data_IF_096101576602
#
_entry.id   IF_096101576602
#
_cell.length_a   1.000
_cell.length_b   1.000
_cell.length_c   1.000
_cell.angle_alpha   90.00
_cell.angle_beta   90.00
_cell.angle_gamma   90.00
#
_symmetry.space_group_name_H-M   'P 1'
#
loop_
_entity.id
_entity.type
_entity.pdbx_description
1 polymer ?
#
# COMPACT_ATOMS: atom_id res chain seq x y z
N UNK A 1 17.85 2.39 6.93
CA UNK A 1 18.55 3.49 6.81
C UNK A 1 19.43 3.36 8.18
N UNK A 2 20.32 3.19 7.69
CA UNK A 2 21.54 3.15 9.54
C UNK A 2 21.78 4.61 9.55
N UNK A 3 21.41 5.35 10.99
CA UNK A 3 22.10 5.97 11.55
C UNK A 3 22.74 5.90 12.44
N UNK A 4 23.30 7.23 13.87
CA UNK A 4 23.69 7.50 14.77
C UNK A 4 22.69 6.62 15.82
N UNK A 5 23.28 6.14 16.51
CA UNK A 5 22.17 5.90 17.87
C UNK A 5 21.10 7.14 18.46
N UNK A 6 20.31 7.13 18.39
CA UNK A 6 18.85 8.12 18.98
C UNK A 6 19.86 8.50 20.65
N UNK A 7 19.73 9.86 20.67
CA UNK A 7 19.99 10.30 22.04
C UNK A 7 19.20 9.65 23.05
N UNK A 8 19.32 10.36 24.35
CA UNK A 8 18.23 9.98 25.75
C UNK A 8 17.67 11.27 25.63
N UNK A 9 18.07 12.09 24.91
CA UNK A 9 17.02 13.50 24.60
C UNK A 9 16.34 13.07 23.31
N UNK A 10 16.25 12.07 22.27
CA UNK A 10 15.70 11.87 21.42
C UNK A 10 14.10 12.17 21.23
N UNK A 11 13.30 12.78 20.77
CA UNK A 11 11.89 12.60 20.92
C UNK A 11 11.11 11.36 20.44
N UNK A 12 12.27 11.01 19.40
CA UNK A 12 11.98 10.00 18.22
C UNK A 12 11.58 8.23 19.01
N UNK A 13 13.01 8.58 19.93
CA UNK A 13 12.66 7.28 20.83
C UNK A 13 11.98 7.11 21.78
N UNK A 14 11.55 5.54 22.02
CA UNK A 14 10.45 5.38 22.93
C UNK A 14 9.00 5.90 22.72
N UNK A 15 9.42 6.80 21.34
CA UNK A 15 7.93 7.58 21.21
C UNK A 15 6.37 6.45 20.95
N UNK A 16 6.75 5.32 20.77
CA UNK A 16 5.49 4.55 20.88
C UNK A 16 5.50 3.04 21.25
N UNK A 17 6.05 3.63 22.45
CA UNK A 17 5.83 2.33 23.38
C UNK A 17 4.63 1.00 23.35
N UNK A 18 3.71 1.54 23.41
CA UNK A 18 2.56 0.39 23.02
C UNK A 18 2.69 -0.67 21.82
N UNK A 19 3.61 -0.05 20.88
CA UNK A 19 3.96 -1.34 19.66
C UNK A 19 5.21 -1.29 19.71
N UNK A 20 6.08 -1.29 20.76
CA UNK A 20 7.41 -1.40 21.12
C UNK A 20 7.69 -2.91 21.13
N UNK A 21 9.11 -3.49 20.83
CA UNK A 21 9.80 -4.49 21.61
C UNK A 21 10.85 -4.35 22.00
N UNK A 22 10.92 -5.29 23.61
CA UNK A 22 12.30 -5.23 24.25
C UNK A 22 12.83 -6.26 23.85
N UNK A 23 13.97 -5.98 22.96
CA UNK A 23 14.76 -7.48 22.38
C UNK A 23 16.16 -7.34 23.80
N UNK A 24 15.98 -8.29 24.43
CA UNK A 24 17.25 -8.25 25.54
C UNK A 24 17.19 -9.83 25.82
N UNK A 25 18.53 -10.40 25.25
CA UNK A 25 18.48 -11.79 25.58
C UNK A 25 18.68 -12.38 27.40
N UNK A 26 19.16 -11.30 27.98
CA UNK A 26 19.25 -11.43 29.59
C UNK A 26 17.82 -11.37 29.85
N UNK A 27 17.03 -12.31 30.32
CA UNK A 27 15.42 -12.34 31.01
C UNK A 27 15.99 -11.23 32.29
N UNK A 28 17.14 -11.34 33.22
CA UNK A 28 16.57 -10.01 34.78
C UNK A 28 16.59 -8.93 34.06
N UNK A 29 17.48 -7.83 33.10
CA UNK A 29 17.89 -7.16 32.20
C UNK A 29 16.40 -6.63 31.35
N UNK A 30 15.79 -7.29 30.88
CA UNK A 30 14.75 -7.76 29.94
C UNK A 30 13.09 -7.17 30.52
N UNK A 31 13.52 -8.17 32.09
CA UNK A 31 11.67 -7.42 32.79
C UNK A 31 12.40 -6.47 33.86
N UNK A 32 13.87 -5.83 34.14
CA UNK A 32 13.91 -4.69 34.16
C UNK A 32 13.27 -3.73 33.60
N UNK A 33 13.73 -3.38 32.45
CA UNK A 33 13.78 -2.69 31.21
C UNK A 33 12.08 -2.69 30.74
N UNK A 34 11.44 -3.47 30.83
CA UNK A 34 9.81 -3.80 30.55
C UNK A 34 8.56 -3.09 31.72
N UNK A 35 9.49 -3.10 33.24
CA UNK A 35 8.58 -2.80 34.18
C UNK A 35 8.78 -1.32 33.99
N UNK A 36 10.31 -1.02 33.76
CA UNK A 36 10.40 0.74 34.35
C UNK A 36 9.92 1.32 32.59
N UNK A 37 10.01 0.70 31.36
CA UNK A 37 8.64 1.17 30.25
C UNK A 37 6.86 1.02 30.25
N UNK A 38 6.53 0.14 31.21
CA UNK A 38 5.23 0.15 32.07
C UNK A 38 4.78 1.41 32.74
N UNK A 39 6.25 1.74 33.72
CA UNK A 39 5.76 2.90 34.37
C UNK A 39 5.91 4.49 33.48
N UNK A 40 6.85 4.42 32.43
CA UNK A 40 6.80 5.30 31.88
C UNK A 40 5.34 5.37 31.08
N UNK A 41 4.87 5.19 30.68
CA UNK A 41 3.63 4.54 29.24
C UNK A 41 2.41 5.00 30.73
N UNK A 42 2.61 4.25 31.97
CA UNK A 42 1.51 4.34 32.78
C UNK A 42 1.44 6.43 32.99
N UNK A 43 2.12 6.67 33.32
CA UNK A 43 2.55 8.06 33.85
C UNK A 43 2.42 9.45 32.76
N UNK A 44 2.41 8.70 31.42
CA UNK A 44 2.37 9.39 29.88
C UNK A 44 0.66 9.20 29.93
N UNK A 45 -0.15 7.91 30.02
CA UNK A 45 -1.51 7.98 29.85
C UNK A 45 -2.54 8.22 31.05
N UNK A 46 -1.62 8.99 32.01
CA UNK A 46 -2.34 9.71 33.25
C UNK A 46 -2.81 9.18 33.87
N UNK A 47 -2.72 7.41 34.15
CA UNK A 47 -3.18 6.45 35.00
C UNK A 47 -2.50 5.85 36.24
N UNK A 48 -1.64 6.85 36.47
CA UNK A 48 -0.50 7.08 37.88
C UNK A 48 -2.07 7.23 39.15
N UNK A 49 -2.10 6.19 39.86
CA UNK A 49 -2.91 6.37 41.12
C UNK A 49 -2.02 7.31 41.79
N UNK A 50 -2.45 9.17 42.27
CA UNK A 50 -1.71 10.11 42.58
C UNK A 50 -3.18 10.85 43.02
N UNK A 51 -3.90 10.69 44.19
CA UNK A 51 -4.88 11.77 44.66
C UNK A 51 -3.87 13.01 44.93
N UNK A 52 -4.63 13.84 44.57
CA UNK A 52 -4.08 15.28 45.34
C UNK A 52 -2.80 15.89 44.41
N UNK A 53 -3.24 16.76 43.47
CA UNK A 53 -2.58 17.76 43.12
C UNK A 53 -3.13 19.02 42.74
N UNK A 54 -3.60 20.19 42.58
CA UNK A 54 -4.26 21.07 42.12
C UNK A 54 -3.07 21.68 41.28
N UNK A 55 -3.02 22.18 40.30
CA UNK A 55 -2.77 23.15 39.35
C UNK A 55 -1.59 23.27 37.92
N UNK A 56 -2.35 23.78 37.41
CA UNK A 56 -2.01 23.68 35.58
C UNK A 56 -0.19 23.65 35.10
N UNK A 57 -0.18 23.17 33.88
CA UNK A 57 1.18 23.17 32.91
C UNK A 57 2.32 23.59 33.71
N UNK A 58 3.10 22.43 33.69
CA UNK A 58 4.64 22.04 33.39
C UNK A 58 5.34 20.55 33.81
N UNK A 59 6.34 20.27 32.74
CA UNK A 59 6.76 18.60 32.99
C UNK A 59 5.84 17.94 34.10
N UNK A 60 5.59 16.93 33.25
CA UNK A 60 5.41 15.62 34.21
C UNK A 60 6.03 14.86 34.09
N UNK A 61 7.59 14.81 34.94
CA UNK A 61 8.65 14.29 34.58
C UNK A 61 7.98 12.36 34.67
N UNK A 62 8.16 11.88 33.54
CA UNK A 62 7.81 10.85 33.03
C UNK A 62 8.46 9.52 33.62
N UNK A 63 10.19 10.08 33.72
CA UNK A 63 11.50 9.42 33.66
C UNK A 63 11.69 8.24 32.71
N UNK A 64 10.91 9.21 31.61
CA UNK A 64 11.69 8.36 30.25
C UNK A 64 13.11 8.54 30.15
N UNK A 65 13.61 10.00 30.33
CA UNK A 65 14.96 10.10 30.21
C UNK A 65 15.85 9.23 30.76
N UNK A 66 15.99 8.75 31.62
CA UNK A 66 16.39 8.00 32.49
C UNK A 66 16.36 6.85 32.13
N UNK A 67 15.11 6.44 31.62
CA UNK A 67 14.74 4.70 30.73
C UNK A 67 15.80 4.88 29.54
N UNK A 68 15.84 5.72 28.76
CA UNK A 68 16.77 5.94 27.80
C UNK A 68 17.88 5.95 28.07
N UNK A 69 18.59 6.55 28.83
CA UNK A 69 19.79 6.36 29.59
C UNK A 69 20.21 5.30 30.08
N UNK A 70 20.02 4.57 30.55
CA UNK A 70 20.27 3.21 31.17
C UNK A 70 19.70 2.14 29.94
N UNK A 71 18.87 2.58 29.24
CA UNK A 71 19.06 0.94 28.00
C UNK A 71 20.25 1.23 26.82
N UNK A 72 20.15 2.96 26.59
CA UNK A 72 21.54 2.65 25.81
C UNK A 72 22.95 2.82 26.37
N UNK A 73 23.22 2.74 27.79
CA UNK A 73 23.97 2.50 28.64
C UNK A 73 24.12 0.97 28.47
N UNK A 74 23.02 0.05 28.88
CA UNK A 74 23.43 -0.83 28.99
C UNK A 74 23.45 -1.86 27.34
N UNK A 75 22.97 -1.44 26.10
CA UNK A 75 23.64 -1.90 24.91
C UNK A 75 24.54 -1.08 24.73
N UNK A 76 25.55 -0.35 24.58
CA UNK A 76 26.88 0.54 24.67
C UNK A 76 27.92 -0.45 25.37
N UNK A 77 27.06 -1.18 26.53
CA UNK A 77 28.43 -2.03 27.38
C UNK A 77 28.81 -3.11 26.16
N UNK A 78 27.54 -3.49 25.44
CA UNK A 78 27.44 -5.10 25.06
C UNK A 78 28.09 -4.53 23.30
N UNK A 79 28.10 -3.50 22.96
CA UNK A 79 28.12 -3.17 21.37
C UNK A 79 28.18 -1.41 20.99
N UNK A 80 28.21 -1.99 19.77
CA UNK A 80 28.40 -0.32 19.20
C UNK A 80 26.88 -0.60 18.71
N UNK A 81 25.85 1.15 19.29
CA UNK A 81 24.63 1.08 19.25
C UNK A 81 24.49 1.98 18.06
N UNK A 82 23.43 1.86 17.20
CA UNK A 82 23.19 2.31 16.15
C UNK A 82 21.30 2.34 16.24
N UNK A 83 21.14 3.15 14.99
CA UNK A 83 19.18 3.05 14.48
C UNK A 83 19.24 2.84 13.47
N UNK A 84 18.35 1.82 13.08
CA UNK A 84 17.72 1.64 11.71
C UNK A 84 16.50 1.72 11.57
N UNK A 85 16.05 2.86 10.12
CA UNK A 85 14.48 2.75 10.09
C UNK A 85 14.23 2.20 8.91
N UNK A 86 13.49 1.06 8.82
CA UNK A 86 13.11 0.32 7.61
C UNK A 86 11.48 0.15 7.32
N UNK A 87 11.41 0.88 6.02
CA UNK A 87 10.26 1.27 5.34
C UNK A 87 9.06 0.35 5.43
N UNK A 88 7.99 0.55 5.58
CA UNK A 88 7.21 -0.78 5.85
C UNK A 88 5.48 0.22 5.04
N UNK A 89 5.50 0.35 3.99
CA UNK A 89 4.62 1.22 2.99
C UNK A 89 3.11 0.77 3.26
N UNK A 90 3.26 -0.70 3.26
CA UNK A 90 2.02 -1.29 3.08
C UNK A 90 1.73 -1.79 4.63
N UNK A 91 2.07 -1.18 5.48
CA UNK A 91 1.89 -1.71 7.14
C UNK A 91 0.56 -2.04 7.66
N UNK A 92 -0.30 -2.71 7.75
CA UNK A 92 -1.67 -2.94 8.27
C UNK A 92 -1.65 -1.83 9.52
N UNK A 93 -2.82 -1.73 9.72
CA UNK A 93 -3.10 -0.61 10.84
C UNK A 93 -3.58 -0.94 11.94
N UNK A 94 -4.11 -2.30 12.22
CA UNK A 94 -4.53 -3.63 12.72
C UNK A 94 -3.98 -4.05 13.65
N UNK A 95 -4.19 -3.81 14.81
CA UNK A 95 -3.36 -4.04 16.14
C UNK A 95 -3.54 -5.39 16.15
N UNK A 96 -3.89 -6.24 16.05
CA UNK A 96 -3.46 -7.64 15.98
C UNK A 96 -2.36 -8.15 14.86
N UNK A 97 -2.86 -7.65 13.80
CA UNK A 97 -1.40 -7.88 12.28
C UNK A 97 -0.06 -7.03 13.24
N UNK A 98 -0.16 -6.15 14.02
CA UNK A 98 1.11 -5.19 14.33
C UNK A 98 1.80 -6.74 15.27
N UNK A 99 1.00 -6.83 16.02
CA UNK A 99 0.98 -7.92 17.39
C UNK A 99 1.91 -9.12 16.34
N UNK A 100 1.01 -9.79 15.57
CA UNK A 100 1.67 -11.19 15.11
C UNK A 100 3.53 -10.22 14.28
N UNK A 101 3.29 -9.27 13.67
CA UNK A 101 4.89 -9.13 12.56
C UNK A 101 5.59 -8.99 14.03
N UNK A 102 5.17 -7.98 15.18
CA UNK A 102 6.53 -8.01 16.25
C UNK A 102 6.53 -9.39 17.42
N UNK A 103 5.53 -10.68 16.73
CA UNK A 103 6.15 -11.25 17.19
C UNK A 103 7.22 -12.33 17.17
N UNK A 104 6.65 -12.28 15.20
CA UNK A 104 7.83 -12.75 14.17
C UNK A 104 9.12 -12.43 14.07
N UNK A 105 8.86 -10.68 14.19
CA UNK A 105 10.83 -10.63 14.45
C UNK A 105 11.16 -10.44 15.92
N UNK A 106 10.30 -10.78 17.00
CA UNK A 106 11.42 -10.80 18.18
C UNK A 106 11.93 -12.36 17.76
N UNK A 107 11.19 -13.41 17.80
CA UNK A 107 11.60 -14.72 17.37
C UNK A 107 13.15 -14.38 16.43
N UNK A 108 13.02 -13.91 15.12
CA UNK A 108 14.09 -14.26 14.43
C UNK A 108 15.02 -13.00 14.59
N UNK A 109 15.27 -11.84 15.55
CA UNK A 109 16.18 -10.84 15.72
C UNK A 109 16.40 -11.51 16.99
N UNK A 110 15.86 -12.31 18.13
CA UNK A 110 17.23 -12.74 19.44
C UNK A 110 17.36 -14.32 18.82
N UNK A 111 16.98 -15.18 17.86
CA UNK A 111 17.65 -16.34 17.31
C UNK A 111 18.81 -15.76 16.65
N UNK A 112 19.31 -14.55 16.04
CA UNK A 112 20.52 -13.81 15.91
C UNK A 112 21.49 -13.49 16.55
N UNK A 113 20.76 -13.43 18.19
CA UNK A 113 21.49 -12.07 19.01
C UNK A 113 21.21 -11.19 18.87
N UNK A 114 20.03 -10.49 18.37
CA UNK A 114 20.39 -8.87 18.05
C UNK A 114 19.57 -8.16 19.43
N UNK A 115 20.43 -7.78 20.37
CA UNK A 115 19.62 -7.08 21.04
C UNK A 115 19.08 -5.03 20.96
N UNK A 116 18.37 -4.85 21.32
CA UNK A 116 17.85 -3.22 21.25
C UNK A 116 16.23 -3.05 22.00
N UNK A 117 15.80 -2.08 21.20
CA UNK A 117 14.19 -1.75 21.05
C UNK A 117 14.11 -1.74 19.85
N UNK A 118 12.65 -2.31 19.32
CA UNK A 118 11.94 -2.31 18.04
C UNK A 118 10.74 -1.47 18.22
N UNK A 119 10.19 -0.12 17.83
CA UNK A 119 9.38 0.18 17.17
C UNK A 119 8.34 0.41 15.89
N UNK A 120 6.80 0.72 16.19
CA UNK A 120 6.87 0.28 15.21
C UNK A 120 6.02 1.61 14.83
N UNK A 121 6.15 2.58 14.02
CA UNK A 121 5.49 4.15 13.71
C UNK A 121 4.36 3.75 12.47
N UNK A 122 3.49 4.29 12.56
CA UNK A 122 2.98 4.01 11.70
C UNK A 122 3.09 5.42 10.74
N UNK A 123 3.46 6.95 11.10
CA UNK A 123 3.96 7.57 10.39
C UNK A 123 4.41 8.77 11.56
N UNK A 124 5.95 9.04 10.84
CA UNK A 124 6.81 10.47 11.73
C UNK A 124 6.99 11.39 10.96
N UNK A 125 7.44 12.60 11.58
CA UNK A 125 8.26 13.55 11.38
C UNK A 125 9.55 13.40 10.16
N UNK A 126 10.17 12.39 10.62
CA UNK A 126 11.97 12.15 9.78
C UNK A 126 11.18 11.58 8.73
N UNK A 127 10.40 10.53 8.52
CA UNK A 127 10.10 9.33 7.62
C UNK A 127 8.52 9.55 6.39
N UNK A 128 8.07 10.22 7.26
CA UNK A 128 6.66 10.65 6.48
C UNK A 128 5.76 9.53 5.94
N UNK A 129 5.94 8.05 6.53
CA UNK A 129 5.51 6.87 5.81
C UNK A 129 5.76 5.83 6.97
N UNK A 130 4.86 4.74 6.92
CA UNK A 130 5.08 3.64 7.97
C UNK A 130 6.13 2.99 8.00
N UNK A 131 7.03 3.00 9.00
CA UNK A 131 8.38 2.52 9.17
C UNK A 131 8.38 1.31 10.42
N UNK A 132 9.77 0.90 10.55
CA UNK A 132 10.21 0.42 12.02
C UNK A 132 11.60 0.84 12.32
N UNK A 133 11.34 1.32 13.37
CA UNK A 133 12.56 2.15 14.30
C UNK A 133 13.19 0.95 15.18
N UNK A 134 14.75 0.29 15.18
CA UNK A 134 15.31 -0.06 15.52
C UNK A 134 16.47 0.24 16.28
N UNK A 135 16.41 0.79 17.56
CA UNK A 135 17.59 0.98 18.05
C UNK A 135 18.50 0.01 19.15
N UNK A 136 19.28 -0.52 18.26
CA UNK A 136 20.37 -1.49 18.99
C UNK A 136 21.39 -1.82 18.71
N UNK A 137 22.05 -3.13 18.81
CA UNK A 137 23.59 -3.57 18.39
C UNK A 137 23.04 -3.99 17.10
N UNK A 138 24.10 -4.58 16.13
CA UNK A 138 24.60 -4.81 14.87
C UNK A 138 22.76 -4.13 14.31
N UNK A 139 22.85 -3.19 14.62
CA UNK A 139 21.64 -2.53 13.46
C UNK A 139 21.84 -2.91 11.79
N UNK A 140 23.12 -3.10 11.35
CA UNK A 140 23.09 -3.48 9.73
C UNK A 140 22.11 -4.60 9.51
N UNK A 141 22.68 -5.66 10.47
CA UNK A 141 22.01 -7.20 10.31
C UNK A 141 20.54 -6.95 10.79
N UNK A 142 20.03 -6.68 11.46
CA UNK A 142 18.77 -6.39 12.32
C UNK A 142 17.96 -5.73 11.08
N UNK A 143 18.39 -4.80 10.34
CA UNK A 143 17.89 -4.04 9.18
C UNK A 143 17.67 -5.06 7.81
N UNK A 144 18.35 -6.27 7.95
CA UNK A 144 18.31 -6.82 6.73
C UNK A 144 17.13 -7.73 7.19
N UNK A 145 17.21 -8.21 8.57
CA UNK A 145 16.29 -9.41 8.89
C UNK A 145 14.62 -8.97 9.20
N UNK A 146 14.87 -7.70 9.47
CA UNK A 146 13.16 -6.85 9.78
C UNK A 146 12.80 -6.43 7.92
N UNK A 147 13.99 -6.33 6.53
CA UNK A 147 13.55 -5.94 5.43
C UNK A 147 12.90 -7.14 5.31
N UNK A 148 13.00 -8.50 5.19
CA UNK A 148 13.18 -9.49 4.55
C UNK A 148 11.95 -9.85 5.46
N UNK A 149 11.54 -9.68 6.39
CA UNK A 149 10.36 -10.20 7.08
C UNK A 149 9.37 -9.10 6.45
N UNK A 150 9.04 -7.94 6.48
CA UNK A 150 8.14 -7.08 6.05
C UNK A 150 8.02 -7.81 4.72
N UNK A 151 9.34 -7.78 3.68
CA UNK A 151 8.79 -8.59 2.09
C UNK A 151 7.98 -9.94 2.10
N UNK A 152 8.34 -10.76 2.79
CA UNK A 152 7.57 -11.83 3.30
C UNK A 152 6.15 -11.74 3.23
N UNK A 153 5.69 -10.80 4.32
CA UNK A 153 4.92 -10.68 5.24
C UNK A 153 4.15 -9.39 3.75
N UNK A 154 4.65 -8.67 2.96
CA UNK A 154 3.81 -8.38 2.02
C UNK A 154 3.83 -6.60 2.52
N UNK A 155 4.21 -6.62 3.34
CA UNK A 155 4.36 -4.55 4.03
C UNK A 155 5.21 -4.18 3.42
N UNK A 156 6.25 -4.84 2.25
CA UNK A 156 6.91 -3.97 1.43
C UNK A 156 7.40 -4.65 0.47
N UNK A 157 7.74 -3.80 -0.88
CA UNK A 157 7.67 -4.48 -2.29
C UNK A 157 8.83 -5.06 -2.24
N UNK A 158 10.25 -5.39 -2.15
CA UNK A 158 11.51 -5.38 -2.09
C UNK A 158 12.43 -5.44 -1.14
N UNK A 159 13.01 -5.93 -1.13
CA UNK A 159 14.47 -5.94 0.00
C UNK A 159 15.36 -4.79 0.39
N UNK A 160 15.53 -4.31 -1.24
CA UNK A 160 16.12 -3.35 -1.69
C UNK A 160 15.78 -1.79 -1.46
N UNK A 161 13.84 -1.75 -1.04
CA UNK A 161 13.32 -0.59 -1.42
C UNK A 161 12.77 -0.60 0.05
N UNK A 162 13.42 -1.50 1.10
CA UNK A 162 12.94 -1.35 2.85
C UNK A 162 13.45 -0.43 3.63
N UNK A 163 15.45 -0.68 3.09
CA UNK A 163 16.66 0.29 3.79
C UNK A 163 16.45 1.75 2.80
N UNK A 164 16.04 3.01 3.62
CA UNK A 164 15.96 4.17 2.47
C UNK A 164 17.48 4.08 1.64
N UNK A 165 17.58 4.70 0.87
CA UNK A 165 18.77 5.33 0.16
C UNK A 165 19.67 5.92 0.96
N UNK A 166 20.84 6.17 0.51
CA UNK A 166 22.18 6.39 1.04
C UNK A 166 22.22 8.08 1.48
N UNK A 167 21.29 8.37 0.76
CA UNK A 167 21.40 10.20 1.35
C UNK A 167 19.67 10.53 1.41
N UNK A 168 19.12 10.22 3.07
CA UNK A 168 18.01 10.12 3.52
C UNK A 168 18.07 11.59 4.00
N UNK A 169 17.02 12.02 3.77
CA UNK A 169 16.89 13.63 4.34
C UNK A 169 15.69 13.69 4.87
N UNK A 170 15.19 14.10 6.07
CA UNK A 170 14.22 13.97 7.24
C UNK A 170 13.36 15.02 6.37
N UNK A 171 12.25 14.27 6.35
CA UNK A 171 11.10 15.22 5.93
C UNK A 171 10.60 16.90 6.45
N UNK A 172 10.49 16.84 7.79
CA UNK A 172 10.49 18.17 8.08
C UNK A 172 11.59 19.44 7.83
N UNK A 173 12.69 18.84 7.33
CA UNK A 173 14.00 19.26 6.69
C UNK A 173 13.29 19.96 5.02
N UNK A 174 12.57 19.32 4.33
CA UNK A 174 12.11 19.62 3.36
C UNK A 174 10.66 19.68 2.85
N UNK A 175 9.56 19.77 3.75
CA UNK A 175 8.45 20.22 4.40
C UNK A 175 8.23 21.08 5.25
N UNK A 176 7.84 22.14 5.06
CA UNK A 176 7.60 22.81 6.31
C UNK A 176 6.30 22.97 6.62
N UNK A 177 5.31 22.07 6.17
CA UNK A 177 4.25 21.58 7.15
C UNK A 177 4.08 20.63 7.53
N UNK A 178 5.11 19.99 7.76
CA UNK A 178 5.61 18.70 8.72
C UNK A 178 5.05 18.88 10.24
N UNK A 179 3.95 17.74 10.23
CA UNK A 179 2.86 17.93 11.29
C UNK A 179 3.80 17.34 12.67
N UNK A 180 3.57 17.48 14.22
CA UNK A 180 4.06 16.99 15.23
C UNK A 180 2.69 16.22 15.69
N UNK A 181 2.61 14.80 15.46
CA UNK A 181 1.94 14.12 16.49
C UNK A 181 2.34 13.89 17.60
N UNK A 182 1.92 14.89 18.61
CA UNK A 182 1.95 14.46 20.25
C UNK A 182 1.95 13.10 20.88
N UNK A 183 2.92 13.19 21.86
CA UNK A 183 2.59 11.51 22.48
C UNK A 183 1.44 10.86 22.82
N UNK A 184 1.59 9.47 22.33
CA UNK A 184 -0.07 9.12 22.21
C UNK A 184 -1.14 9.74 21.42
N UNK A 185 -0.54 10.13 20.12
CA UNK A 185 -1.58 10.39 19.34
C UNK A 185 -1.93 9.42 18.42
N UNK A 186 -1.72 8.12 18.34
CA UNK A 186 -1.69 7.06 17.58
C UNK A 186 -3.25 6.56 17.36
N UNK A 187 -3.99 6.74 18.19
CA UNK A 187 -5.48 6.62 17.58
C UNK A 187 -5.78 7.88 17.18
N UNK A 188 -5.48 9.04 17.64
CA UNK A 188 -6.19 9.99 16.19
C UNK A 188 -5.45 9.74 14.92
N UNK A 189 -3.91 9.06 14.88
CA UNK A 189 -3.31 9.23 13.14
C UNK A 189 -3.78 8.16 12.91
N UNK A 190 -4.54 7.04 13.34
CA UNK A 190 -5.24 5.56 12.96
C UNK A 190 -6.52 5.92 12.43
N UNK A 191 -7.41 6.99 13.39
CA UNK A 191 -8.85 7.19 12.90
C UNK A 191 -8.31 8.18 11.84
N UNK A 192 -7.16 9.27 11.54
CA UNK A 192 -6.94 9.94 10.43
C UNK A 192 -6.71 9.02 9.41
N UNK A 193 -5.74 8.05 9.01
CA UNK A 193 -6.14 7.43 7.92
C UNK A 193 -6.77 6.16 7.64
N UNK A 194 -7.85 6.08 9.15
CA UNK A 194 -8.84 5.58 8.41
C UNK A 194 -9.83 6.42 7.73
N UNK A 195 -9.70 7.64 7.71
CA UNK A 195 -10.58 8.94 7.04
C UNK A 195 -10.01 9.24 5.67
N UNK A 196 -8.71 9.22 5.54
CA UNK A 196 -8.28 9.16 4.42
C UNK A 196 -8.25 8.16 3.25
N UNK A 197 -8.60 6.89 4.12
CA UNK A 197 -8.24 5.73 3.19
C UNK A 197 -10.06 5.81 2.51
N UNK A 198 -10.84 5.98 3.85
CA UNK A 198 -12.32 5.69 3.20
C UNK A 198 -12.75 6.92 2.08
N UNK A 199 -12.35 8.03 2.21
CA UNK A 199 -12.05 9.51 1.37
C UNK A 199 -11.83 9.21 -0.02
N UNK A 200 -10.36 8.31 -0.23
CA UNK A 200 -9.38 7.77 -1.40
C UNK A 200 -10.51 7.06 -2.05
N UNK A 201 -11.24 5.73 -1.16
CA UNK A 201 -11.74 4.61 -1.75
C UNK A 201 -13.34 5.34 -2.41
N UNK A 202 -13.95 6.42 -1.68
CA UNK A 202 -15.40 6.96 -2.03
C UNK A 202 -14.23 7.89 -3.98
N UNK A 203 -13.55 8.56 -3.65
CA UNK A 203 -12.97 9.34 -5.01
C UNK A 203 -12.65 8.42 -6.55
N UNK A 204 -11.86 7.14 -5.58
CA UNK A 204 -11.92 5.89 -6.77
C UNK A 204 -13.15 4.96 -7.04
N UNK A 205 -13.67 4.89 -6.32
CA UNK A 205 -15.50 4.87 -6.19
C UNK A 205 -16.08 5.39 -7.72
N UNK A 206 -16.18 6.78 -7.42
CA UNK A 206 -16.67 7.92 -8.23
C UNK A 206 -16.27 8.03 -9.38
N UNK A 207 -14.80 7.37 -10.00
CA UNK A 207 -14.05 7.57 -10.96
C UNK A 207 -14.36 6.06 -11.55
N UNK A 208 -14.50 5.50 -10.90
CA UNK A 208 -14.76 3.91 -11.39
C UNK A 208 -16.64 4.24 -12.19
N UNK A 209 -17.15 4.86 -11.37
CA UNK A 209 -18.64 5.11 -12.05
C UNK A 209 -18.69 6.16 -12.97
N UNK A 210 -18.17 6.96 -12.62
CA UNK A 210 -18.01 7.91 -14.17
C UNK A 210 -17.19 7.37 -15.23
N UNK A 211 -16.44 6.42 -15.28
CA UNK A 211 -16.06 5.23 -16.41
C UNK A 211 -16.68 4.51 -16.60
N UNK A 212 -17.37 3.96 -16.11
CA UNK A 212 -18.56 2.90 -16.63
C UNK A 212 -19.77 3.75 -17.12
N UNK A 213 -20.09 4.54 -17.03
CA UNK A 213 -21.17 5.55 -17.50
C UNK A 213 -20.80 6.36 -19.00
N UNK A 214 -19.01 6.70 -18.70
CA UNK A 214 -18.67 6.40 -20.01
C UNK A 214 -19.04 5.12 -21.36
N UNK A 215 -18.62 4.28 -20.83
CA UNK A 215 -18.57 3.07 -21.67
C UNK A 215 -19.85 2.71 -21.63
N UNK A 216 -21.00 3.48 -21.21
CA UNK A 216 -22.11 2.77 -21.25
C UNK A 216 -22.64 3.85 -22.37
N UNK A 217 -22.73 4.36 -21.94
CA UNK A 217 -22.74 6.12 -23.05
C UNK A 217 -22.05 5.58 -24.80
N UNK A 218 -20.72 5.28 -24.89
CA UNK A 218 -20.26 4.79 -25.88
C UNK A 218 -21.07 3.80 -26.63
N UNK A 219 -21.30 2.53 -25.29
CA UNK A 219 -22.07 1.17 -25.87
C UNK A 219 -23.90 1.78 -26.71
N UNK A 220 -24.49 2.51 -26.15
CA UNK A 220 -25.79 3.31 -26.84
C UNK A 220 -25.36 3.97 -27.64
N UNK A 221 -24.31 4.27 -27.93
CA UNK A 221 -24.15 5.01 -29.43
C UNK A 221 -23.64 4.38 -30.55
N UNK A 222 -22.86 3.18 -30.24
CA UNK A 222 -22.64 1.89 -30.94
C UNK A 222 -23.45 1.39 -31.49
N UNK A 223 -24.96 1.07 -31.20
CA UNK A 223 -26.54 0.17 -30.54
C UNK A 223 -27.19 1.13 -31.51
N UNK A 224 -27.22 2.25 -31.09
CA UNK A 224 -28.22 3.43 -32.15
C UNK A 224 -27.19 3.07 -33.84
N UNK A 225 -25.80 3.44 -33.79
CA UNK A 225 -25.44 3.27 -35.49
C UNK A 225 -25.34 1.63 -35.64
N UNK A 226 -25.33 0.73 -35.23
CA UNK A 226 -25.75 -0.78 -35.46
C UNK A 226 -27.27 -0.74 -36.18
N UNK A 227 -28.29 -0.16 -35.15
CA UNK A 227 -29.80 -0.34 -35.74
C UNK A 227 -29.77 0.81 -36.78
N UNK A 228 -29.20 1.75 -36.94
CA UNK A 228 -29.17 2.31 -38.28
C UNK A 228 -28.85 1.94 -39.70
N UNK A 229 -27.48 0.84 -39.36
CA UNK A 229 -27.31 -0.30 -40.15
C UNK A 229 -28.19 -0.72 -41.01
N UNK A 230 -28.76 -1.34 -40.20
CA UNK A 230 -30.01 -2.47 -40.04
C UNK A 230 -31.04 -2.05 -41.04
N UNK A 231 -31.61 -0.70 -41.14
CA UNK A 231 -32.60 0.07 -42.09
C UNK A 231 -32.32 0.25 -43.18
N UNK A 232 -30.70 0.44 -43.79
CA UNK A 232 -30.72 0.38 -45.31
C UNK A 232 -31.15 -0.90 -45.88
N UNK A 233 -31.86 -0.82 -46.86
CA UNK A 233 -32.09 -2.01 -47.72
C UNK A 233 -31.45 -2.47 -48.76
N UNK A 234 -31.43 -3.79 -48.59
CA UNK A 234 -29.97 -5.02 -48.84
C UNK A 234 -29.75 -4.29 -50.10
N UNK A 235 -28.20 -3.58 -50.81
CA UNK A 235 -27.97 -3.56 -52.10
C UNK A 235 -28.11 -5.15 -52.67
N UNK A 236 -28.13 -6.09 -51.69
CA UNK A 236 -28.11 -7.91 -52.15
C UNK A 236 -29.51 -7.97 -52.50
N UNK A 237 -31.09 -7.54 -52.35
CA UNK A 237 -32.13 -7.98 -52.93
C UNK A 237 -32.29 -6.84 -54.32
N UNK A 238 -31.53 -6.10 -54.00
CA UNK A 238 -31.45 -5.41 -55.78
C UNK A 238 -30.98 -5.98 -56.50
N UNK A 239 -29.22 -6.73 -56.29
CA UNK A 239 -28.64 -7.20 -57.19
C UNK A 239 -28.95 -8.49 -57.46
N UNK A 240 -30.05 -9.21 -56.65
CA UNK A 240 -30.80 -10.66 -56.86
C UNK A 240 -31.14 -10.79 -57.86
N UNK A 241 -32.38 -9.57 -58.01
CA UNK A 241 -33.47 -9.12 -58.68
C UNK A 241 -32.49 -9.07 -60.36
N UNK A 242 -31.48 -8.56 -59.77
CA UNK A 242 -30.97 -7.96 -61.18
C UNK A 242 -30.60 -9.21 -61.69
N UNK A 243 -29.99 -10.40 -61.41
CA UNK A 243 -29.84 -11.22 -61.57
C UNK A 243 -30.39 -12.40 -62.51
N UNK A 244 -31.32 -12.12 -61.70
CA UNK A 244 -32.75 -13.11 -61.75
C UNK A 244 -33.14 -12.81 -63.62
N UNK A 245 -33.21 -11.17 -64.17
CA UNK A 245 -33.95 -10.63 -64.91
C UNK A 245 -32.58 -10.73 -65.64
N UNK A 246 -31.54 -11.04 -66.15
CA UNK A 246 -30.44 -11.14 -66.94
C UNK A 246 -30.39 -12.54 -67.09
N UNK A 247 -30.74 -13.55 -66.11
CA UNK A 247 -30.58 -15.25 -66.99
C UNK A 247 -31.79 -15.37 -68.10
N UNK A 248 -33.05 -14.86 -67.45
CA UNK A 248 -34.00 -14.79 -68.16
C UNK A 248 -33.91 -14.79 -70.06
N UNK A 249 -33.09 -13.42 -70.27
CA UNK A 249 -33.20 -12.95 -71.09
C UNK A 249 -31.76 -13.50 -72.16
N UNK A 250 -30.89 -13.89 -71.38
CA UNK A 250 -30.36 -15.55 -72.41
C UNK A 250 -30.71 -16.50 -73.31
N UNK A 251 -31.83 -17.13 -72.28
CA UNK A 251 -32.45 -18.29 -72.18
C UNK A 251 -33.63 -17.85 -73.50
N UNK A 252 -34.15 -17.13 -73.34
CA UNK A 252 -35.13 -16.68 -75.07
C UNK A 252 -34.21 -16.47 -75.95
N UNK A 253 -33.03 -15.66 -75.94
CA UNK A 253 -32.37 -15.78 -77.41
C UNK A 253 -32.08 -17.47 -77.58
N UNK A 254 -31.49 -18.21 -76.41
CA UNK A 254 -30.83 -19.37 -76.99
C UNK A 254 -32.41 -20.41 -77.66
N UNK A 255 -33.17 -20.14 -76.89
CA UNK A 255 -34.78 -20.50 -77.68
C UNK A 255 -35.28 -20.06 -78.86
N UNK A 256 -34.95 -18.63 -79.17
CA UNK A 256 -35.08 -18.23 -80.54
C UNK A 256 -33.98 -18.68 -81.64
N UNK A 257 -32.64 -18.86 -81.11
CA UNK A 257 -31.63 -19.46 -82.60
C UNK A 257 -31.95 -20.66 -82.53
N UNK A 258 -32.31 -21.82 -81.79
CA UNK A 258 -32.47 -23.14 -82.08
C UNK A 258 -34.16 -23.07 -83.19
N UNK A 259 -34.91 -22.43 -82.46
CA UNK A 259 -36.38 -22.44 -83.87
C UNK A 259 -35.40 -22.27 -85.00
N UNK A 260 -34.94 -21.02 -85.31
CA UNK A 260 -34.29 -20.28 -86.43
C UNK A 260 -33.40 -21.62 -87.32
N UNK A 261 -32.58 -21.97 -86.40
CA UNK A 261 -31.70 -23.07 -86.94
C UNK A 261 -32.56 -24.68 -87.02
N UNK A 262 -33.73 -24.96 -86.44
CA UNK A 262 -34.57 -25.89 -87.26
C UNK A 262 -35.42 -25.52 -88.43
N UNK A 263 -35.90 -24.04 -88.49
CA UNK A 263 -36.84 -23.84 -89.46
C UNK A 263 -36.18 -23.31 -90.91
N UNK A 264 -34.56 -23.26 -90.34
CA UNK A 264 -33.22 -23.38 -92.04
C UNK A 264 -32.60 -24.97 -92.03
N UNK A 265 -33.14 -26.20 -90.99
CA UNK A 265 -33.08 -27.26 -91.39
C UNK A 265 -34.32 -27.69 -92.81
N UNK A 266 -35.10 -27.58 -92.31
CA UNK A 266 -36.33 -28.22 -93.07
C UNK A 266 -36.64 -27.25 -93.94
N UNK A 267 -36.23 -26.15 -94.13
CA UNK A 267 -36.23 -25.54 -95.63
C UNK A 267 -34.92 -26.14 -96.74
N UNK A 268 -34.07 -26.73 -96.16
CA UNK A 268 -32.95 -27.35 -97.04
C UNK A 268 -33.43 -28.97 -97.39
N UNK A 269 -34.49 -29.57 -96.66
CA UNK A 269 -35.10 -31.36 -96.93
C UNK A 269 -36.74 -30.94 -97.66
N UNK A 270 -36.52 -30.09 -98.32
CA UNK A 270 -37.62 -29.65 -99.33
C UNK A 270 -37.74 -29.38 -100.41
#
# INVERSE_FOLDING_TARGET
MLQAARSEESRSFLRELEFSLVLIGNPKARNYFLKSLGQVNAKRSGSSDSAGSTSGSSNKQTGEKDTKSEILAYLRQKGYVQTANIWARALSIDKEDINELLKILQIRLLQEEIEGILEVHLQDREINSPHIQFVGMNAPKAEVIIAQTLVELKYETSIESAPSKKDFRPYYKINPKARYPKHNDLESEIKYRKSIQIKKSEEEIEKLINTFDKKLSQLKQTLEKTKKIALKPSTFEAKLQEIRTNNTKSLTKLREQRIRYRIRRLRRRG
#
